data_IF_490745151312
#
_entry.id   IF_490745151312
#
_cell.length_a   1.000
_cell.length_b   1.000
_cell.length_c   1.000
_cell.angle_alpha   90.00
_cell.angle_beta   90.00
_cell.angle_gamma   90.00
#
_symmetry.space_group_name_H-M   'P 1'
#
loop_
_entity.id
_entity.type
_entity.pdbx_description
1 polymer ?
#
# COMPACT_ATOMS: atom_id res chain seq x y z
N UNK A 1 9.57 31.90 7.27
CA UNK A 1 9.77 31.33 6.15
C UNK A 1 9.23 29.77 6.71
N UNK A 2 9.14 29.67 7.48
CA UNK A 2 7.98 27.96 8.27
C UNK A 2 7.21 27.77 7.50
N UNK A 3 5.93 29.03 7.78
CA UNK A 3 4.64 29.04 7.62
C UNK A 3 4.35 28.35 6.28
N UNK A 4 4.63 28.31 5.28
CA UNK A 4 4.50 27.80 3.82
C UNK A 4 4.70 26.37 3.45
N UNK A 5 5.72 25.88 4.51
CA UNK A 5 6.25 24.14 4.15
C UNK A 5 5.42 23.53 4.80
N UNK A 6 5.08 24.10 6.57
CA UNK A 6 4.29 23.40 6.98
C UNK A 6 2.56 23.40 6.16
N UNK A 7 2.56 23.96 5.57
CA UNK A 7 0.82 24.18 4.75
C UNK A 7 0.64 23.32 3.68
N UNK A 8 1.96 23.29 3.14
CA UNK A 8 2.19 22.12 2.25
C UNK A 8 2.33 20.81 2.38
N UNK A 9 2.56 20.28 3.57
CA UNK A 9 2.68 19.01 4.62
C UNK A 9 0.72 18.77 4.57
N UNK A 10 0.78 19.70 5.41
CA UNK A 10 -0.57 20.07 6.16
C UNK A 10 -1.65 19.41 4.69
N UNK A 11 -1.70 19.88 3.60
CA UNK A 11 -2.44 19.71 2.53
C UNK A 11 -2.45 18.67 1.54
N UNK A 12 -1.00 18.05 1.98
CA UNK A 12 -0.76 16.57 1.19
C UNK A 12 -1.29 15.72 2.18
N UNK A 13 -1.45 16.01 3.69
CA UNK A 13 -1.65 15.04 3.93
C UNK A 13 -3.71 14.87 4.44
N UNK A 14 -4.32 16.33 4.23
CA UNK A 14 -5.38 16.10 3.90
C UNK A 14 -5.70 15.46 2.50
N UNK A 15 -5.00 15.76 1.80
CA UNK A 15 -5.46 14.76 0.49
C UNK A 15 -5.19 13.45 0.07
N UNK A 16 -4.29 12.83 0.98
CA UNK A 16 -4.06 11.60 1.34
C UNK A 16 -5.29 10.83 2.39
N UNK A 17 -5.48 11.73 3.35
CA UNK A 17 -6.77 11.56 3.97
C UNK A 17 -8.01 10.85 3.94
N UNK A 18 -8.57 12.16 3.10
CA UNK A 18 -10.04 12.43 2.52
C UNK A 18 -10.15 11.02 1.58
N UNK A 19 -9.71 10.62 0.79
CA UNK A 19 -9.50 9.23 0.09
C UNK A 19 -9.78 7.79 0.75
N UNK A 20 -9.01 7.87 1.82
CA UNK A 20 -8.71 6.63 2.84
C UNK A 20 -10.06 6.89 3.71
N UNK A 21 -10.60 8.20 4.66
CA UNK A 21 -11.98 7.76 5.16
C UNK A 21 -12.98 7.28 4.08
N UNK A 22 -13.11 7.46 2.91
CA UNK A 22 -13.99 7.19 2.06
C UNK A 22 -14.13 6.00 1.55
N UNK A 23 -12.60 5.29 1.48
CA UNK A 23 -12.50 3.94 0.54
C UNK A 23 -11.44 3.61 1.72
N UNK A 24 -11.87 2.65 2.84
CA UNK A 24 -10.20 2.05 3.53
C UNK A 24 -9.56 0.82 2.69
N UNK A 25 -9.84 0.29 2.26
CA UNK A 25 -9.47 -0.50 1.39
C UNK A 25 -8.05 -0.40 0.29
N UNK A 26 -8.09 0.83 -0.23
CA UNK A 26 -7.47 2.44 -1.33
C UNK A 26 -6.22 1.61 -1.80
N UNK A 27 -5.60 1.15 -2.56
CA UNK A 27 -4.32 0.75 -2.67
C UNK A 27 -3.23 1.91 -2.41
N UNK A 28 -2.28 2.03 -1.41
CA UNK A 28 -2.02 3.08 -1.29
C UNK A 28 -0.85 3.75 -2.78
N UNK A 29 -0.33 2.59 -3.90
CA UNK A 29 -0.44 2.79 -5.06
C UNK A 29 -0.82 3.86 -5.85
N UNK A 30 -2.26 3.53 -6.03
CA UNK A 30 -3.27 4.14 -6.93
C UNK A 30 -3.47 5.20 -5.94
N UNK A 31 -3.56 5.53 -4.44
CA UNK A 31 -3.60 6.73 -3.88
C UNK A 31 -2.44 7.99 -4.09
N UNK A 32 -1.01 7.49 -4.09
CA UNK A 32 -0.07 8.01 -4.75
C UNK A 32 -0.10 8.69 -5.87
N UNK A 33 -0.50 8.02 -6.79
CA UNK A 33 -0.90 8.44 -8.17
C UNK A 33 -1.72 9.50 -8.49
N UNK A 34 -2.81 9.36 -7.69
CA UNK A 34 -4.10 10.62 -7.62
C UNK A 34 -3.52 11.37 -6.91
N UNK A 35 -3.31 11.60 -5.53
CA UNK A 35 -2.55 12.96 -5.32
C UNK A 35 -1.09 13.41 -5.28
N UNK A 36 -0.88 12.34 -6.67
CA UNK A 36 0.59 13.09 -6.68
C UNK A 36 1.96 13.44 -5.99
N UNK A 37 2.00 12.16 -4.90
CA UNK A 37 2.94 12.00 -4.39
C UNK A 37 3.64 10.58 -4.18
N UNK A 38 4.48 10.96 -3.41
CA UNK A 38 5.21 9.36 -3.34
C UNK A 38 4.95 8.73 -2.35
N UNK A 39 5.13 7.49 -2.85
CA UNK A 39 4.14 5.81 -2.33
C UNK A 39 4.89 6.46 -0.76
N UNK A 40 6.44 6.69 -0.73
CA UNK A 40 6.96 6.25 1.02
C UNK A 40 6.36 7.77 1.27
N UNK A 41 5.56 8.83 1.00
CA UNK A 41 4.99 10.20 1.90
C UNK A 41 3.66 9.47 2.31
N UNK A 42 2.83 8.72 1.30
CA UNK A 42 1.84 8.16 1.51
C UNK A 42 1.34 7.06 2.87
N UNK A 43 2.55 6.31 2.65
CA UNK A 43 2.91 5.12 3.90
C UNK A 43 3.28 6.02 5.03
N UNK A 44 4.15 6.73 4.84
CA UNK A 44 4.32 7.96 6.38
C UNK A 44 2.85 8.49 7.18
N UNK A 45 2.53 9.31 6.40
CA UNK A 45 1.40 9.69 6.33
C UNK A 45 0.37 8.85 7.32
N UNK A 46 0.17 7.92 6.68
CA UNK A 46 -0.85 7.06 6.79
C UNK A 46 -0.62 6.02 8.18
N UNK A 47 0.62 5.82 8.57
CA UNK A 47 1.19 5.18 9.44
C UNK A 47 1.75 6.33 10.92
N UNK A 48 1.64 7.52 10.76
CA UNK A 48 1.47 8.43 11.25
C UNK A 48 0.20 8.64 11.87
N UNK A 49 -0.48 8.41 11.33
CA UNK A 49 -2.49 8.98 11.57
C UNK A 49 -2.64 7.44 11.96
N UNK A 50 -2.05 6.38 11.98
CA UNK A 50 -2.42 5.42 12.66
C UNK A 50 -3.76 4.52 11.79
N UNK A 51 -4.04 4.51 10.75
CA UNK A 51 -4.74 4.19 9.66
C UNK A 51 -4.21 3.30 8.50
N UNK A 52 -3.41 2.15 9.24
CA UNK A 52 -2.80 1.24 8.49
C UNK A 52 -3.09 0.00 9.22
N UNK A 53 -4.12 -0.41 8.64
CA UNK A 53 -5.09 -1.90 8.29
C UNK A 53 -4.09 -2.66 7.44
N UNK A 54 -2.69 -3.35 8.05
CA UNK A 54 -2.23 -4.23 7.65
C UNK A 54 -3.44 -5.53 7.20
N UNK A 55 -4.15 -5.21 6.14
CA UNK A 55 -4.86 -6.15 5.51
C UNK A 55 -4.42 -7.44 5.35
N UNK A 56 -3.90 -8.46 6.14
CA UNK A 56 -3.47 -9.63 6.24
C UNK A 56 -4.34 -10.82 4.82
N UNK A 57 -3.89 -10.28 3.99
CA UNK A 57 -4.59 -11.34 2.88
C UNK A 57 -3.67 -12.38 2.88
N UNK A 58 -4.87 -13.73 3.11
CA UNK A 58 -3.78 -15.23 3.15
C UNK A 58 -3.85 -15.03 1.23
N UNK A 59 -2.38 -14.86 1.02
CA UNK A 59 -1.92 -14.87 -0.58
C UNK A 59 -1.69 -16.10 -0.70
N UNK A 60 -1.80 -17.04 -0.15
CA UNK A 60 -1.38 -18.20 -0.29
C UNK A 60 -2.10 -19.56 0.68
N UNK A 61 -2.76 -20.31 -0.29
CA UNK A 61 -3.44 -21.31 0.53
C UNK A 61 -2.85 -21.96 -0.38
N UNK A 62 -1.75 -22.73 -0.63
CA UNK A 62 -0.84 -23.73 -0.97
C UNK A 62 -1.86 -25.19 -0.77
N UNK A 63 -2.93 -25.39 -1.10
CA UNK A 63 -3.52 -26.79 -1.57
C UNK A 63 -2.28 -28.24 -1.15
N UNK A 64 -2.33 -28.97 -0.52
CA UNK A 64 -1.42 -30.51 -0.58
C UNK A 64 -0.86 -30.72 -2.33
N UNK A 65 -2.28 -30.26 -3.24
CA UNK A 65 -1.96 -30.69 -4.67
C UNK A 65 -1.27 -29.55 -5.08
N UNK A 66 -0.95 -28.65 -4.58
CA UNK A 66 -0.17 -27.53 -5.03
C UNK A 66 1.42 -27.21 -5.01
N UNK A 67 1.82 -28.64 -4.01
CA UNK A 67 2.83 -28.61 -4.07
C UNK A 67 3.59 -29.99 -5.63
N UNK A 68 2.54 -30.49 -5.91
CA UNK A 68 2.79 -31.41 -6.60
C UNK A 68 3.33 -30.14 -8.46
N UNK A 69 3.19 -29.27 -8.59
CA UNK A 69 3.05 -28.88 -9.54
C UNK A 69 4.07 -27.61 -9.93
N UNK A 70 4.69 -27.14 -8.62
CA UNK A 70 5.81 -26.49 -8.34
C UNK A 70 6.97 -26.84 -8.39
N UNK A 71 7.09 -28.42 -8.32
CA UNK A 71 8.23 -29.29 -8.47
C UNK A 71 8.58 -30.00 -10.05
N UNK A 72 7.69 -29.82 -11.04
CA UNK A 72 8.11 -30.33 -11.86
C UNK A 72 8.51 -29.73 -13.04
N UNK A 73 8.13 -28.36 -12.67
CA UNK A 73 8.98 -27.34 -14.08
C UNK A 73 10.74 -27.42 -13.63
N UNK A 74 11.12 -26.95 -12.29
CA UNK A 74 11.83 -26.96 -11.63
C UNK A 74 13.03 -27.97 -12.47
N UNK A 75 12.53 -29.21 -12.06
CA UNK A 75 13.53 -30.53 -12.30
C UNK A 75 13.33 -30.96 -14.24
N UNK A 76 12.69 -30.47 -14.95
CA UNK A 76 12.37 -30.79 -16.15
C UNK A 76 13.38 -30.08 -17.59
N UNK A 77 13.80 -29.12 -16.80
CA UNK A 77 14.64 -28.16 -17.42
C UNK A 77 16.03 -28.36 -17.12
N UNK A 78 16.81 -29.16 -16.65
CA UNK A 78 18.22 -29.57 -16.18
C UNK A 78 18.50 -30.38 -16.65
#
# INVERSE_FOLDING_TARGET
MSHFFTERILQAEEQILKPVEREPDIITRRLAAEVRVSQFLVHRTLKEQGLHPYHVQKVQALEPADFILLICDFLISS
#
